data_IF_129307225482
#
_entry.id   IF_129307225482
#
_cell.length_a   1.000
_cell.length_b   1.000
_cell.length_c   1.000
_cell.angle_alpha   90.00
_cell.angle_beta   90.00
_cell.angle_gamma   90.00
#
_symmetry.space_group_name_H-M   'P 1'
#
loop_
_entity.id
_entity.type
_entity.pdbx_description
1 polymer ?
#
# COMPACT_ATOMS: atom_id res chain seq x y z
N UNK A 1 -20.12 8.92 5.98
CA UNK A 1 -19.59 7.73 6.16
C UNK A 1 -19.33 7.51 4.46
N UNK A 2 -18.05 6.53 5.10
CA UNK A 2 -17.39 6.09 3.57
C UNK A 2 -17.78 4.76 3.52
N UNK A 3 -18.01 4.55 1.76
CA UNK A 3 -18.67 3.40 1.74
C UNK A 3 -17.22 2.81 0.58
N UNK A 4 -16.57 2.77 0.09
CA UNK A 4 -15.08 2.87 -0.86
C UNK A 4 -13.98 3.12 0.41
N UNK A 5 -12.95 2.45 0.85
CA UNK A 5 -11.97 2.90 1.52
C UNK A 5 -11.14 1.91 0.70
N UNK A 6 -10.05 3.04 0.06
CA UNK A 6 -8.44 2.66 -0.50
C UNK A 6 -7.61 2.58 0.35
N UNK A 7 -6.80 1.57 0.78
CA UNK A 7 -5.85 0.82 1.61
C UNK A 7 -4.39 0.57 0.77
N UNK A 8 -3.33 1.57 1.05
CA UNK A 8 -2.57 0.74 -0.09
C UNK A 8 -1.25 0.35 0.98
N UNK A 9 -1.16 -1.18 0.45
CA UNK A 9 -0.32 -1.65 1.86
C UNK A 9 1.50 -2.22 1.12
N UNK A 10 2.03 -2.43 2.05
CA UNK A 10 3.79 -2.45 1.49
C UNK A 10 4.22 -3.69 2.52
N UNK A 11 3.32 -4.09 3.55
CA UNK A 11 3.76 -5.06 4.84
C UNK A 11 5.13 -4.52 5.80
N UNK A 12 4.82 -2.75 5.40
CA UNK A 12 5.89 -2.74 6.85
C UNK A 12 4.62 -2.55 8.06
N UNK A 13 5.23 -2.08 8.84
CA UNK A 13 4.72 -1.72 10.45
C UNK A 13 3.76 -0.24 10.26
N UNK A 14 4.17 0.76 9.52
CA UNK A 14 3.12 1.34 9.52
C UNK A 14 1.80 1.11 8.24
N UNK A 15 2.19 0.37 6.84
CA UNK A 15 1.04 0.27 6.68
C UNK A 15 0.26 -0.73 7.29
N UNK A 16 0.34 -1.46 8.22
CA UNK A 16 -0.09 -2.49 8.90
C UNK A 16 -1.36 -1.93 9.84
N UNK A 17 -0.64 -0.62 10.46
CA UNK A 17 -1.51 0.33 11.50
C UNK A 17 -2.47 1.24 10.69
N UNK A 18 -2.25 1.50 9.46
CA UNK A 18 -2.82 1.99 8.53
C UNK A 18 -3.83 1.39 7.85
N UNK A 19 -3.85 -0.20 7.30
CA UNK A 19 -4.92 -1.33 7.76
C UNK A 19 -5.91 -1.39 8.79
N UNK A 20 -5.01 -1.55 9.99
CA UNK A 20 -6.03 -1.57 11.21
C UNK A 20 -7.03 -0.25 11.40
N UNK A 21 -6.59 0.80 11.29
CA UNK A 21 -7.91 1.68 11.16
C UNK A 21 -8.49 1.66 10.02
N UNK A 22 -8.22 1.29 9.06
CA UNK A 22 -9.44 1.64 7.64
C UNK A 22 -9.98 0.33 7.57
N UNK A 23 -9.87 -1.03 8.58
CA UNK A 23 -10.85 -1.89 9.08
C UNK A 23 -11.63 -1.21 10.25
N UNK A 24 -11.64 -0.76 11.40
CA UNK A 24 -12.75 0.05 12.05
C UNK A 24 -13.10 0.85 11.54
N UNK A 25 -12.90 2.01 10.57
CA UNK A 25 -13.85 2.70 9.47
C UNK A 25 -14.81 1.54 8.90
N UNK A 26 -14.15 0.92 8.21
CA UNK A 26 -15.10 -0.23 7.39
C UNK A 26 -15.95 -1.18 7.73
N UNK A 27 -15.54 -1.34 9.47
CA UNK A 27 -16.59 -2.11 10.27
C UNK A 27 -18.13 -0.93 10.77
N UNK A 28 -17.59 -0.07 10.57
CA UNK A 28 -18.68 1.22 11.19
C UNK A 28 -19.08 1.98 10.27
N UNK A 29 -18.91 2.03 9.26
CA UNK A 29 -19.55 2.34 8.13
C UNK A 29 -20.34 1.09 6.80
N UNK A 30 -19.75 -0.05 7.30
CA UNK A 30 -20.16 -0.99 6.08
C UNK A 30 -19.49 -0.85 4.94
N UNK A 31 -18.46 -0.41 4.53
CA UNK A 31 -17.64 -0.21 3.80
C UNK A 31 -17.01 -1.34 3.12
N UNK A 32 -16.89 -1.01 2.00
CA UNK A 32 -15.69 -1.91 0.67
C UNK A 32 -14.33 -1.02 1.01
N UNK A 33 -13.28 -2.65 1.52
CA UNK A 33 -12.19 -2.39 1.47
C UNK A 33 -11.31 -2.72 0.00
N UNK A 34 -10.30 -1.99 -0.29
CA UNK A 34 -9.43 -2.42 -1.72
C UNK A 34 -8.10 -2.30 -1.34
N UNK A 35 -7.48 -3.44 -1.06
CA UNK A 35 -5.74 -3.47 -0.63
C UNK A 35 -4.51 -3.11 -1.98
N UNK A 36 -4.23 -2.33 -2.06
CA UNK A 36 -3.77 -1.90 -3.25
C UNK A 36 -1.98 -2.28 -2.55
N UNK A 37 -1.43 -2.88 -3.57
CA UNK A 37 -0.04 -3.22 -2.92
C UNK A 37 0.92 -2.78 -4.70
N UNK A 38 1.82 -1.85 -4.62
CA UNK A 38 2.40 -1.52 -5.97
C UNK A 38 4.23 -2.36 -5.67
N UNK A 39 4.37 -2.68 -6.52
CA UNK A 39 5.42 -3.82 -7.00
C UNK A 39 6.09 -2.58 -8.02
N UNK A 40 7.48 -2.45 -7.50
CA UNK A 40 8.80 -1.63 -8.49
C UNK A 40 9.47 -2.70 -9.30
N UNK A 41 9.22 -2.43 -10.60
CA UNK A 41 10.09 -3.77 -11.27
C UNK A 41 11.65 -3.48 -11.41
N UNK A 42 11.82 -2.09 -10.97
CA UNK A 42 13.27 -1.57 -11.34
C UNK A 42 14.11 -1.93 -9.99
N UNK A 43 13.82 -1.43 -9.23
CA UNK A 43 14.61 -2.00 -7.40
C UNK A 43 14.93 -3.52 -7.74
N UNK A 44 13.88 -4.59 -8.05
CA UNK A 44 14.02 -5.90 -8.34
C UNK A 44 14.60 -6.27 -9.05
N UNK A 45 15.33 -5.61 -10.14
CA UNK A 45 15.79 -5.73 -11.39
C UNK A 45 17.52 -5.46 -10.96
N UNK A 46 17.72 -4.38 -10.21
CA UNK A 46 19.09 -4.19 -9.89
C UNK A 46 19.69 -4.91 -8.48
N UNK A 47 18.84 -5.39 -7.53
CA UNK A 47 18.91 -6.32 -6.64
C UNK A 47 19.72 -7.64 -7.05
N UNK A 48 18.93 -7.73 -8.42
CA UNK A 48 19.17 -9.30 -8.96
C UNK A 48 20.42 -8.89 -10.00
N UNK A 49 20.80 -7.95 -10.75
CA UNK A 49 21.87 -8.17 -11.64
C UNK A 49 22.81 -8.54 -10.92
N UNK A 50 22.86 -8.09 -9.29
CA UNK A 50 24.21 -8.00 -8.92
C UNK A 50 24.41 -9.36 -8.54
N UNK A 51 23.82 -10.66 -8.67
CA UNK A 51 23.97 -11.81 -8.73
C UNK A 51 24.86 -12.87 -9.87
N UNK A 52 25.58 -13.89 -10.04
CA UNK A 52 26.08 -14.11 -10.80
C UNK A 52 25.41 -15.29 -11.80
N UNK A 53 25.23 -15.22 -12.85
CA UNK A 53 24.20 -15.67 -13.87
C UNK A 53 22.88 -16.24 -14.02
N UNK A 54 21.90 -15.02 -13.68
CA UNK A 54 20.40 -15.01 -13.86
C UNK A 54 19.89 -14.53 -14.97
N UNK A 55 18.99 -15.46 -15.95
CA UNK A 55 18.82 -15.19 -17.11
C UNK A 55 16.97 -15.29 -17.08
N UNK A 56 16.78 -14.40 -16.24
CA UNK A 56 15.41 -14.66 -15.43
C UNK A 56 14.69 -13.22 -16.80
N UNK A 57 13.63 -13.36 -16.54
CA UNK A 57 12.12 -12.33 -17.70
C UNK A 57 11.98 -11.24 -16.96
N UNK A 58 11.98 -10.58 -16.50
CA UNK A 58 11.93 -8.88 -15.60
C UNK A 58 10.21 -9.33 -15.43
N UNK A 59 9.49 -9.37 -16.75
CA UNK A 59 8.16 -9.28 -16.82
C UNK A 59 7.48 -10.33 -15.95
N UNK A 60 8.09 -11.44 -15.29
CA UNK A 60 7.75 -12.48 -14.91
C UNK A 60 7.50 -12.33 -13.45
N UNK A 61 8.42 -11.76 -12.25
CA UNK A 61 8.10 -11.39 -11.33
C UNK A 61 7.51 -9.96 -10.38
N UNK A 62 6.30 -11.06 -10.01
CA UNK A 62 6.17 -10.48 -8.99
C UNK A 62 6.89 -11.70 -7.79
N UNK A 63 7.37 -10.96 -6.90
CA UNK A 63 8.66 -10.89 -5.84
C UNK A 63 7.31 -12.34 -5.01
N UNK A 64 7.72 -13.37 -4.31
CA UNK A 64 7.43 -13.91 -3.79
C UNK A 64 6.60 -13.17 -2.21
N UNK A 65 7.59 -12.28 -2.02
CA UNK A 65 7.25 -11.60 -1.09
C UNK A 65 6.28 -10.03 -0.99
N UNK A 66 6.08 -9.77 -2.31
CA UNK A 66 4.89 -9.32 -2.50
C UNK A 66 3.52 -9.62 -2.32
N UNK A 67 3.83 -10.68 -3.19
CA UNK A 67 2.33 -11.53 -2.84
C UNK A 67 2.32 -11.41 -1.66
N UNK A 68 2.91 -12.49 -0.63
CA UNK A 68 3.09 -12.54 0.51
C UNK A 68 2.37 -11.17 1.70
N UNK A 69 2.83 -10.12 1.13
CA UNK A 69 3.19 -9.19 1.68
C UNK A 69 1.37 -8.41 1.82
N UNK A 70 0.63 -8.74 0.69
CA UNK A 70 -0.70 -8.37 0.03
C UNK A 70 -1.54 -10.02 0.73
N UNK A 71 -1.63 -11.12 0.46
CA UNK A 71 -2.16 -12.08 1.53
C UNK A 71 -2.16 -11.81 2.85
N UNK A 72 -1.14 -11.44 3.46
CA UNK A 72 -1.17 -11.00 4.97
C UNK A 72 -2.26 -10.15 5.31
N UNK A 73 -2.38 -8.95 4.54
CA UNK A 73 -3.16 -8.01 4.60
C UNK A 73 -4.62 -8.47 4.41
N UNK A 74 -4.54 -9.10 3.31
CA UNK A 74 -6.30 -9.73 3.20
C UNK A 74 -6.41 -10.80 4.73
N UNK A 75 -5.90 -11.68 5.13
CA UNK A 75 -6.10 -12.39 6.05
C UNK A 75 -6.43 -11.40 7.22
N UNK A 76 -5.58 -10.68 7.59
CA UNK A 76 -5.64 -9.36 8.49
C UNK A 76 -7.19 -8.54 8.35
N UNK A 77 -7.67 -8.45 7.12
CA UNK A 77 -9.59 -8.11 6.75
C UNK A 77 -10.27 -9.11 7.27
N UNK A 78 -9.71 -10.62 6.56
CA UNK A 78 -10.84 -11.41 6.98
C UNK A 78 -11.05 -12.24 8.15
N UNK A 79 -10.02 -11.87 9.25
CA UNK A 79 -9.73 -12.45 10.41
C UNK A 79 -10.66 -10.73 11.45
N UNK A 80 -10.81 -9.74 11.01
CA UNK A 80 -11.88 -8.96 11.65
C UNK A 80 -13.14 -9.18 10.92
N UNK A 81 -13.40 -10.47 10.19
CA UNK A 81 -14.61 -10.26 9.89
C UNK A 81 -15.27 -9.59 8.50
N UNK A 82 -14.31 -8.65 8.06
CA UNK A 82 -14.39 -7.87 6.37
C UNK A 82 -13.68 -9.22 5.40
N UNK A 83 -14.15 -8.00 4.20
CA UNK A 83 -13.89 -8.67 3.31
C UNK A 83 -12.92 -7.35 2.56
N UNK A 84 -12.10 -8.14 1.56
CA UNK A 84 -11.36 -7.14 0.57
C UNK A 84 -11.25 -7.27 -0.70
N UNK A 85 -10.66 -6.37 -1.72
CA UNK A 85 -10.51 -6.95 -2.88
C UNK A 85 -8.99 -6.29 -3.23
N UNK A 86 -8.07 -7.39 -3.26
CA UNK A 86 -6.84 -7.24 -3.17
C UNK A 86 -6.59 -6.56 -4.81
N UNK A 87 -5.14 -5.91 -5.17
CA UNK A 87 -4.95 -5.39 -6.20
C UNK A 87 -3.90 -5.36 -6.04
N UNK A 88 -2.75 -6.03 -7.03
CA UNK A 88 -1.23 -5.81 -7.00
C UNK A 88 -1.07 -5.17 -8.48
N UNK A 89 -0.03 -4.18 -8.38
CA UNK A 89 0.14 -2.55 -9.83
C UNK A 89 1.94 -3.20 -9.46
N UNK A 90 2.13 -3.06 -11.08
CA UNK A 90 3.58 -3.10 -10.80
C UNK A 90 3.60 -1.97 -11.56
N UNK A 91 4.85 -1.11 -11.40
CA UNK A 91 5.40 0.18 -11.96
C UNK A 91 6.82 0.13 -12.03
N UNK A 92 7.03 0.13 -13.25
CA UNK A 92 8.88 0.91 -14.12
C UNK A 92 9.26 2.11 -13.59
N UNK A 93 8.65 2.92 -12.92
CA UNK A 93 9.17 4.14 -12.21
C UNK A 93 9.10 4.34 -11.25
N UNK A 94 9.35 4.90 -10.34
CA UNK A 94 9.77 5.14 -9.02
C UNK A 94 8.28 6.02 -8.35
N UNK A 95 7.13 5.89 -9.24
CA UNK A 95 5.76 6.56 -8.66
C UNK A 95 4.91 5.87 -8.05
N UNK A 96 5.24 5.08 -7.11
CA UNK A 96 3.96 4.18 -6.30
C UNK A 96 2.90 5.09 -5.92
N UNK A 97 3.30 6.39 -5.51
CA UNK A 97 2.40 7.28 -5.14
C UNK A 97 1.08 7.89 -6.47
N UNK A 98 1.52 7.84 -7.34
CA UNK A 98 0.78 8.04 -8.70
C UNK A 98 -0.23 7.23 -8.77
N UNK A 99 0.29 5.24 -8.60
CA UNK A 99 -0.81 4.59 -9.01
C UNK A 99 -1.99 4.33 -7.88
N UNK A 100 -1.20 4.90 -6.68
CA UNK A 100 -2.59 4.74 -5.94
C UNK A 100 -3.44 5.60 -6.10
N UNK A 101 -2.97 7.34 -6.18
CA UNK A 101 -4.18 8.35 -6.56
C UNK A 101 -4.86 8.21 -8.14
N UNK A 102 -4.02 7.16 -8.93
CA UNK A 102 -5.32 6.54 -10.24
C UNK A 102 -5.98 5.76 -9.75
N UNK A 103 -5.60 4.75 -9.18
CA UNK A 103 -6.35 3.64 -8.10
C UNK A 103 -7.62 4.37 -7.71
N UNK A 104 -7.18 5.31 -6.76
CA UNK A 104 -8.45 5.99 -6.19
C UNK A 104 -9.41 6.57 -6.70
N UNK A 105 -8.81 7.06 -7.81
CA UNK A 105 -9.72 7.76 -8.76
C UNK A 105 -10.40 6.91 -9.37
N UNK A 106 -9.75 5.89 -10.24
CA UNK A 106 -10.31 4.68 -11.48
C UNK A 106 -11.53 4.02 -10.44
N UNK A 107 -11.08 3.51 -8.86
CA UNK A 107 -12.34 3.21 -8.19
C UNK A 107 -13.46 4.00 -7.44
N UNK A 108 -13.39 5.02 -7.53
CA UNK A 108 -13.87 5.73 -6.66
C UNK A 108 -14.21 6.29 -5.63
N UNK A 109 -12.51 6.01 -5.00
CA UNK A 109 -12.47 5.84 -3.56
C UNK A 109 -13.07 7.01 -2.54
N UNK A 110 -13.89 6.89 -1.35
CA UNK A 110 -14.40 8.01 -0.86
C UNK A 110 -13.44 8.42 0.26
N UNK A 111 -12.09 7.68 0.41
CA UNK A 111 -11.20 7.85 1.26
C UNK A 111 -9.90 7.14 0.75
N UNK A 112 -8.47 7.45 0.96
CA UNK A 112 -7.19 6.77 1.37
C UNK A 112 -6.97 6.57 2.76
N UNK A 113 -6.38 5.40 2.94
CA UNK A 113 -6.03 5.24 4.47
C UNK A 113 -4.73 4.30 4.16
N UNK A 114 -3.88 5.53 5.14
CA UNK A 114 -2.57 4.88 4.97
C UNK A 114 -1.66 5.08 5.47
N UNK A 115 -0.22 4.81 5.82
CA UNK A 115 0.37 4.60 6.76
C UNK A 115 1.62 5.79 6.08
N UNK A 116 1.49 6.92 7.41
CA UNK A 116 2.66 7.69 7.21
C UNK A 116 4.66 7.87 6.53
N UNK A 117 5.05 6.34 6.60
CA UNK A 117 5.86 5.91 6.53
C UNK A 117 6.02 4.59 5.57
N UNK A 118 6.79 4.34 4.92
CA UNK A 118 6.74 2.82 4.07
C UNK A 118 7.77 1.93 4.96
N UNK A 119 8.75 1.10 4.03
CA UNK A 119 9.59 0.94 4.59
C UNK A 119 10.62 1.32 4.76
N UNK A 120 11.52 2.59 4.80
CA UNK A 120 12.70 3.10 4.78
C UNK A 120 12.83 3.73 6.75
N UNK A 121 11.52 3.77 7.29
CA UNK A 121 11.81 3.49 9.35
C UNK A 121 12.18 5.27 9.33
N UNK A 122 12.13 6.33 9.15
CA UNK A 122 13.10 7.16 9.81
C UNK A 122 12.13 8.08 10.84
N UNK A 123 13.05 8.20 11.84
CA UNK A 123 12.50 8.50 13.08
C UNK A 123 11.44 9.73 13.36
N UNK A 124 11.52 10.60 12.81
CA UNK A 124 10.70 12.07 12.52
C UNK A 124 9.92 12.50 11.72
N UNK A 125 8.92 13.02 11.88
CA UNK A 125 8.05 13.92 11.22
C UNK A 125 7.80 13.88 10.14
N UNK A 126 9.02 13.05 9.14
CA UNK A 126 8.65 13.31 8.12
C UNK A 126 7.50 11.87 6.93
N UNK A 127 7.00 12.96 6.57
CA UNK A 127 5.96 12.35 5.29
C UNK A 127 6.94 11.11 4.48
N UNK A 128 6.66 10.19 4.32
CA UNK A 128 6.95 9.30 2.97
C UNK A 128 6.53 9.82 1.93
N UNK A 129 7.93 9.49 0.73
CA UNK A 129 7.80 10.26 -0.30
C UNK A 129 6.23 9.64 -1.16
N UNK A 130 5.71 8.73 -0.88
CA UNK A 130 4.67 7.88 -1.39
C UNK A 130 3.68 8.40 -1.05
N UNK A 131 3.57 9.24 0.29
CA UNK A 131 2.47 9.73 1.23
C UNK A 131 2.22 10.89 0.87
N UNK A 132 3.92 11.92 0.70
CA UNK A 132 3.28 13.14 0.54
C UNK A 132 2.92 13.27 -1.06
N UNK A 133 3.58 12.12 -1.75
CA UNK A 133 2.76 12.45 -3.41
C UNK A 133 0.89 12.57 -3.40
N UNK A 134 0.85 11.27 -2.84
CA UNK A 134 -0.85 10.81 -2.20
C UNK A 134 -1.21 12.48 -2.49
N UNK A 135 -0.72 13.16 -0.53
CA UNK A 135 -1.38 14.24 -0.35
C UNK A 135 -1.03 15.32 -1.63
N UNK A 136 -0.16 15.84 -2.14
CA UNK A 136 -0.55 16.63 -3.57
C UNK A 136 -1.11 16.77 -4.14
N UNK A 137 -1.64 15.38 -5.00
CA UNK A 137 -2.47 14.97 -6.20
C UNK A 137 -3.47 14.49 -6.04
N UNK A 138 -3.89 14.02 -5.31
CA UNK A 138 -5.26 12.96 -4.62
C UNK A 138 -6.26 14.59 -4.65
N UNK A 139 -7.55 14.16 -4.80
CA UNK A 139 -8.59 14.95 -4.71
C UNK A 139 -9.60 14.22 -3.77
N UNK A 140 -9.07 12.64 -3.42
CA UNK A 140 -9.74 12.34 -2.71
C UNK A 140 -9.23 12.55 -1.22
N UNK A 141 -10.20 12.40 0.00
CA UNK A 141 -10.03 12.31 1.32
C UNK A 141 -8.83 11.18 1.97
N UNK A 142 -7.82 11.42 2.29
CA UNK A 142 -6.70 11.05 3.19
C UNK A 142 -6.50 11.31 4.28
N UNK A 143 -6.77 9.77 5.54
CA UNK A 143 -6.02 9.72 6.57
C UNK A 143 -5.09 8.81 6.76
N UNK A 144 -3.97 9.64 6.91
CA UNK A 144 -2.90 9.47 7.40
C UNK A 144 -2.73 9.13 8.91
N UNK A 145 -2.03 7.67 8.77
CA UNK A 145 -1.85 6.81 10.09
C UNK A 145 -0.46 7.00 10.48
N UNK A 146 -0.21 7.55 11.68
CA UNK A 146 1.14 7.31 12.15
C UNK A 146 1.66 6.15 12.92
N UNK A 147 2.58 5.73 12.84
CA UNK A 147 3.34 4.78 13.86
C UNK A 147 3.62 5.66 15.04
N UNK A 148 3.23 4.65 16.21
CA UNK A 148 4.30 5.20 17.40
C UNK A 148 5.50 5.70 17.55
N UNK A 149 5.84 6.55 17.94
CA UNK A 149 7.27 6.63 18.31
C UNK A 149 8.04 5.23 18.98
N UNK A 150 8.66 4.56 18.54
CA UNK A 150 9.20 3.52 19.18
C UNK A 150 9.91 3.66 20.57
N UNK A 151 9.49 3.11 21.71
CA UNK A 151 10.04 2.78 22.91
C UNK A 151 11.64 2.87 22.77
#
# INVERSE_FOLDING_TARGET
MYQKILVPVDGSAPSTRGLLEAIKLARDDHAQLRLVHVVNTIVSAIDYAAGPGSTIDPSTRTNDADVAALKRAESLVTQNGLNSEPVLLSTVTDNVGELIVRQAKEWNADIIVMGTHGRGGLSRLILGSNAEHVLRHTQVPVLFVRGQPGN
#
